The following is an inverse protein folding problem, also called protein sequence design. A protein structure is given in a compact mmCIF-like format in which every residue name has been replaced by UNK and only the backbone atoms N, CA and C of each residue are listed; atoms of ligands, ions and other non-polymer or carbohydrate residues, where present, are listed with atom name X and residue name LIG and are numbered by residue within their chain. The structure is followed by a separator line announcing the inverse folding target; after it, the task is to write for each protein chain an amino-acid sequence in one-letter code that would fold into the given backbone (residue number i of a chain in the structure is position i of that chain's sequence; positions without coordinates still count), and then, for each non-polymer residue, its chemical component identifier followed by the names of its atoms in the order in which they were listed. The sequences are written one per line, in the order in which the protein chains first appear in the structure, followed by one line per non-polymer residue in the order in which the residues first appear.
data_IF_491430374558
#
_entry.id   IF_491430374558
#
_cell.length_a   1.000
_cell.length_b   1.000
_cell.length_c   1.000
_cell.angle_alpha   90.00
_cell.angle_beta   90.00
_cell.angle_gamma   90.00
#
_symmetry.space_group_name_H-M   'P 1'
#
loop_
_entity.id
_entity.type
_entity.pdbx_description
1 polymer ?
#
# COMPACT_ATOMS: atom_id res chain seq x y z
N UNK A 1 3.91 20.42 20.59
CA UNK A 1 4.32 19.44 20.35
C UNK A 1 5.13 18.51 21.10
N UNK A 2 4.49 17.17 21.63
CA UNK A 2 5.13 15.79 22.16
C UNK A 2 6.35 15.73 21.01
N UNK A 3 7.50 15.27 21.69
CA UNK A 3 8.63 15.52 20.82
C UNK A 3 8.41 13.61 20.16
N UNK A 4 7.76 13.07 20.64
CA UNK A 4 7.39 11.77 19.82
C UNK A 4 6.69 11.83 18.73
N UNK A 5 5.34 12.71 18.96
CA UNK A 5 4.56 13.18 17.83
C UNK A 5 5.56 13.89 16.92
N UNK A 6 6.19 14.93 16.74
CA UNK A 6 6.79 15.74 15.96
C UNK A 6 8.14 14.58 15.10
N UNK A 7 8.85 13.80 15.68
CA UNK A 7 9.62 12.55 15.36
C UNK A 7 8.62 11.91 14.28
N UNK A 8 7.68 11.65 14.59
CA UNK A 8 6.68 10.46 13.48
C UNK A 8 6.38 10.74 12.67
N UNK A 9 5.63 12.46 12.73
CA UNK A 9 5.40 13.26 11.81
C UNK A 9 6.92 13.78 10.51
N UNK A 10 8.23 14.02 10.78
CA UNK A 10 9.09 14.30 10.19
C UNK A 10 9.52 13.14 9.80
N UNK A 11 9.82 11.74 9.95
CA UNK A 11 9.69 10.46 9.82
C UNK A 11 8.78 10.32 8.82
N UNK A 12 6.99 10.36 8.88
CA UNK A 12 6.41 9.90 7.80
C UNK A 12 6.72 10.90 6.54
N UNK A 13 6.75 11.88 6.92
CA UNK A 13 6.70 13.08 5.85
C UNK A 13 8.11 12.37 4.63
N UNK A 14 8.97 11.97 5.63
CA UNK A 14 10.24 12.03 4.40
C UNK A 14 10.38 10.61 3.57
N UNK A 15 9.48 9.61 4.63
CA UNK A 15 9.16 8.18 3.89
C UNK A 15 8.20 8.70 2.68
N UNK A 16 7.49 9.37 3.24
CA UNK A 16 6.41 9.29 1.79
C UNK A 16 7.02 10.18 0.76
N UNK A 17 7.82 11.27 0.36
CA UNK A 17 8.76 11.34 -0.21
C UNK A 17 9.14 10.51 -0.87
N UNK A 18 10.16 9.86 -0.12
CA UNK A 18 11.00 9.28 -1.42
C UNK A 18 10.29 8.42 -2.03
N UNK A 19 8.98 7.49 -0.83
CA UNK A 19 8.52 6.36 -1.66
C UNK A 19 7.67 7.28 -3.14
N UNK A 20 6.92 8.31 -2.71
CA UNK A 20 6.47 9.04 -3.75
C UNK A 20 7.57 9.27 -5.30
N UNK A 21 8.35 9.44 -4.36
CA UNK A 21 9.51 10.03 -5.82
C UNK A 21 9.76 8.49 -6.70
N UNK A 22 9.63 7.46 -6.15
CA UNK A 22 10.30 6.48 -6.52
C UNK A 22 9.27 5.43 -7.35
N UNK A 23 8.01 5.66 -7.06
CA UNK A 23 6.86 4.96 -7.56
C UNK A 23 6.70 5.95 -8.99
N UNK A 24 6.74 7.40 -8.97
CA UNK A 24 6.58 8.37 -9.79
C UNK A 24 7.20 8.06 -10.91
N UNK A 25 8.39 7.46 -10.50
CA UNK A 25 9.78 7.43 -11.58
C UNK A 25 9.40 6.02 -12.36
N UNK A 26 8.16 5.10 -11.81
CA UNK A 26 7.88 4.18 -12.50
C UNK A 26 6.96 4.37 -13.32
N UNK A 27 6.09 5.60 -13.36
CA UNK A 27 4.71 5.88 -13.89
C UNK A 27 3.66 5.36 -13.45
N UNK A 28 3.76 5.45 -12.06
CA UNK A 28 2.64 5.22 -11.26
C UNK A 28 2.23 6.11 -9.86
N UNK A 29 1.04 6.32 -9.41
CA UNK A 29 0.53 7.31 -8.73
C UNK A 29 1.28 6.55 -7.20
N UNK A 30 1.41 6.95 -6.26
CA UNK A 30 1.76 6.35 -4.59
C UNK A 30 0.43 5.30 -4.03
N UNK A 31 -1.17 5.95 -4.61
CA UNK A 31 -2.50 5.40 -4.32
C UNK A 31 -2.37 3.68 -5.29
N UNK A 32 -1.82 4.29 -6.64
CA UNK A 32 -1.73 3.21 -7.75
C UNK A 32 -0.83 2.01 -7.44
N UNK A 33 0.14 2.48 -6.80
CA UNK A 33 1.11 1.57 -6.54
C UNK A 33 0.79 0.73 -4.75
N UNK A 34 -0.15 1.43 -4.07
CA UNK A 34 -0.83 0.39 -3.04
C UNK A 34 -1.76 -0.56 -3.46
N UNK A 35 -2.66 0.07 -4.23
CA UNK A 35 -3.48 -1.15 -4.96
C UNK A 35 -2.75 -2.53 -5.65
N UNK A 36 -2.01 -2.08 -6.24
CA UNK A 36 -0.76 -2.79 -7.18
C UNK A 36 0.05 -4.02 -5.72
N UNK A 37 0.79 -3.63 -5.34
CA UNK A 37 1.35 -3.85 -3.98
C UNK A 37 0.15 -4.82 -3.14
N UNK A 38 -1.16 -4.47 -2.98
CA UNK A 38 -1.78 -5.04 -2.31
C UNK A 38 -2.54 -6.12 -2.94
N UNK A 39 -3.22 -6.11 -3.69
CA UNK A 39 -3.46 -6.95 -4.65
C UNK A 39 -2.12 -8.31 -5.20
N UNK A 40 -1.04 -7.62 -5.37
CA UNK A 40 -0.21 -8.56 -5.96
C UNK A 40 0.21 -10.19 -4.62
N UNK A 41 0.16 -10.92 -5.68
CA UNK A 41 0.40 -12.73 -4.65
C UNK A 41 -1.31 -12.89 -3.85
N UNK A 42 -2.50 -12.35 -4.26
CA UNK A 42 -3.44 -12.61 -4.15
C UNK A 42 -4.22 -13.18 -5.07
N UNK A 43 -5.57 -13.78 -4.77
CA UNK A 43 -6.49 -14.11 -6.05
C UNK A 43 -7.46 -12.97 -6.11
N UNK A 44 -7.19 -12.15 -5.61
CA UNK A 44 -7.82 -10.86 -5.32
C UNK A 44 -8.68 -10.51 -4.11
N UNK A 45 -9.13 -9.32 -4.08
CA UNK A 45 -9.99 -9.10 -2.93
C UNK A 45 -11.11 -7.96 -2.87
N UNK A 46 -11.91 -8.46 -2.05
CA UNK A 46 -13.33 -7.24 -2.49
C UNK A 46 -12.88 -5.99 -2.07
N UNK A 47 -13.96 -4.92 -2.80
CA UNK A 47 -13.26 -3.47 -2.57
C UNK A 47 -13.27 -3.02 -1.17
N UNK A 48 -14.05 -3.21 -0.03
CA UNK A 48 -13.80 -3.01 1.00
C UNK A 48 -12.47 -3.52 1.77
N UNK A 49 -12.21 -4.69 1.64
CA UNK A 49 -10.88 -5.20 1.96
C UNK A 49 -9.74 -4.61 1.51
N UNK A 50 -9.93 -4.61 0.47
CA UNK A 50 -8.90 -3.60 -0.65
C UNK A 50 -8.88 -2.52 -0.23
N UNK A 51 -9.78 -1.88 -0.14
CA UNK A 51 -9.67 -0.12 1.14
C UNK A 51 -8.96 -0.30 2.05
N UNK A 52 -9.48 -1.15 3.00
CA UNK A 52 -8.74 -1.32 4.16
C UNK A 52 -7.34 -1.94 4.58
N UNK A 53 -6.73 -3.03 3.98
CA UNK A 53 -5.33 -2.95 3.57
C UNK A 53 -4.81 -2.15 2.59
N UNK A 54 -5.22 -1.92 1.85
CA UNK A 54 -4.45 -0.69 1.40
C UNK A 54 -4.53 1.05 1.90
N UNK A 55 -4.94 1.61 2.84
CA UNK A 55 -5.44 2.42 3.80
C UNK A 55 -6.00 3.68 2.98
N UNK A 56 -6.41 3.10 1.87
CA UNK A 56 -7.28 4.06 1.05
C UNK A 56 -8.72 4.17 1.52
N UNK A 57 -9.46 5.05 1.52
CA UNK A 57 -11.09 5.27 1.66
C UNK A 57 -11.49 5.09 -0.21
N UNK A 58 -13.23 4.68 0.46
CA UNK A 58 -13.99 4.35 -1.14
C UNK A 58 -13.56 5.30 -1.90
N UNK A 59 -13.64 6.32 -1.40
CA UNK A 59 -14.44 7.92 -2.15
C UNK A 59 -12.71 7.91 -3.07
N UNK A 60 -11.62 7.63 -2.79
CA UNK A 60 -10.59 7.61 -3.43
C UNK A 60 -9.94 6.42 -3.89
N UNK A 61 -10.46 5.27 -3.69
CA UNK A 61 -10.29 3.95 -4.48
C UNK A 61 -11.20 3.35 -5.98
N UNK A 62 -11.62 4.54 -5.88
CA UNK A 62 -12.49 4.22 -6.79
C UNK A 62 -12.17 4.74 -7.87
N UNK A 63 -11.56 6.11 -8.14
CA UNK A 63 -11.37 6.53 -9.28
C UNK A 63 -9.98 5.97 -10.04
N UNK A 64 -8.84 5.58 -8.29
CA UNK A 64 -7.92 4.88 -8.90
C UNK A 64 -7.99 3.92 -9.65
N UNK A 65 -9.41 2.58 -8.89
CA UNK A 65 -9.47 1.29 -9.62
C UNK A 65 -9.62 1.40 -11.68
N UNK A 66 -10.50 2.82 -11.24
CA UNK A 66 -11.12 3.45 -13.06
C UNK A 66 -9.81 3.26 -13.67
N UNK A 67 -8.56 4.34 -13.21
CA UNK A 67 -7.46 4.35 -14.16
C UNK A 67 -6.70 3.05 -14.41
N UNK A 68 -6.71 1.78 -13.24
CA UNK A 68 -5.89 0.98 -13.10
C UNK A 68 -6.54 0.09 -14.01
N UNK A 69 -8.05 -0.07 -14.43
CA UNK A 69 -8.74 -0.66 -15.05
C UNK A 69 -8.59 -0.39 -16.83
N UNK A 70 -8.76 1.11 -16.66
CA UNK A 70 -8.47 1.57 -17.88
C UNK A 70 -6.75 1.29 -18.67
N UNK A 71 -5.94 1.54 -17.59
CA UNK A 71 -4.74 0.85 -18.36
C UNK A 71 -4.53 -0.63 -18.46
N UNK A 72 -5.65 -1.28 -18.13
CA UNK A 72 -5.54 -3.10 -18.42
C UNK A 72 -4.56 -3.53 -16.84
N UNK A 73 -4.64 -2.81 -16.06
CA UNK A 73 -3.31 -3.51 -14.85
C UNK A 73 -4.76 -4.26 -13.88
N UNK A 74 -5.78 -3.74 -13.90
CA UNK A 74 -6.47 -4.43 -12.70
C UNK A 74 -8.14 -4.71 -13.31
N UNK A 75 -8.54 -5.59 -13.11
CA UNK A 75 -9.95 -5.95 -13.66
C UNK A 75 -11.21 -6.46 -12.30
N UNK A 76 -12.56 -6.37 -12.80
CA UNK A 76 -13.38 -6.74 -11.95
C UNK A 76 -13.81 -7.88 -12.43
N UNK A 77 -14.17 -8.62 -11.64
CA UNK A 77 -14.97 -10.11 -11.49
C UNK A 77 -15.84 -10.28 -10.09
N UNK A 78 -16.85 -11.11 -10.79
CA UNK A 78 -17.60 -12.00 -9.73
C UNK A 78 -17.01 -12.78 -8.71
N UNK A 79 -17.54 -13.05 -7.74
CA UNK A 79 -17.26 -13.91 -6.85
C UNK A 79 -17.50 -15.31 -6.93
N UNK A 80 -17.19 -16.07 -7.77
CA UNK A 80 -17.65 -17.53 -7.41
C UNK A 80 -18.24 -18.19 -6.40
N UNK A 81 -18.15 -17.47 -5.34
CA UNK A 81 -19.19 -18.00 -4.10
C UNK A 81 -20.50 -17.21 -4.08
N UNK A 82 -20.13 -16.12 -4.15
CA UNK A 82 -21.35 -14.86 -3.87
C UNK A 82 -21.59 -14.08 -4.88
N UNK A 83 -22.02 -13.91 -6.14
CA UNK A 83 -22.30 -13.00 -6.98
C UNK A 83 -22.63 -11.92 -7.22
N UNK A 84 -23.14 -11.54 -5.55
CA UNK A 84 -23.20 -9.90 -5.65
C UNK A 84 -21.80 -8.99 -5.42
N UNK A 85 -21.00 -9.94 -4.66
CA UNK A 85 -19.63 -9.25 -4.26
C UNK A 85 -18.66 -9.25 -5.72
N UNK A 86 -18.59 -8.37 -5.80
CA UNK A 86 -16.95 -7.53 -7.25
C UNK A 86 -15.82 -8.47 -6.06
N UNK A 87 -15.23 -8.76 -6.71
CA UNK A 87 -13.63 -8.97 -6.94
C UNK A 87 -12.46 -8.23 -7.64
N UNK A 88 -11.99 -7.67 -7.22
CA UNK A 88 -10.63 -6.53 -8.09
C UNK A 88 -9.57 -7.95 -7.72
N UNK A 89 -9.00 -7.74 -8.97
CA UNK A 89 -8.30 -8.56 -9.53
C UNK A 89 -6.75 -8.16 -10.10
N UNK A 90 -5.65 -8.10 -10.03
CA UNK A 90 -4.49 -7.73 -11.18
C UNK A 90 -5.03 -8.95 -12.12
N UNK A 91 -4.37 -8.21 -13.57
CA UNK A 91 -4.67 -8.54 -14.81
C UNK A 91 -3.10 -9.47 -14.94
N UNK A 92 -2.82 -9.92 -16.09
CA UNK A 92 -0.90 -10.65 -16.09
C UNK A 92 -0.45 -9.67 -16.04
N UNK A 93 -0.99 -8.68 -16.55
CA UNK A 93 0.01 -7.29 -16.86
C UNK A 93 0.23 -6.09 -16.03
N UNK A 94 -1.00 -5.91 -14.78
CA UNK A 94 -1.07 -5.81 -13.69
C UNK A 94 0.35 -7.08 -12.58
N UNK A 95 -0.10 -7.82 -12.37
CA UNK A 95 0.87 -9.16 -12.17
C UNK A 95 2.36 -8.73 -12.40
N UNK A 96 2.54 -8.53 -13.58
CA UNK A 96 4.02 -8.32 -14.07
C UNK A 96 4.62 -7.27 -13.61
N UNK A 97 3.52 -6.14 -13.87
CA UNK A 97 4.27 -4.58 -13.54
C UNK A 97 4.68 -4.73 -11.89
N UNK A 98 3.63 -5.48 -10.97
CA UNK A 98 3.85 -5.41 -9.70
C UNK A 98 4.81 -6.11 -9.67
N UNK A 99 5.52 -7.06 -9.92
CA UNK A 99 6.76 -7.97 -10.06
C UNK A 99 8.22 -7.00 -10.21
N UNK A 100 7.70 -6.37 -11.64
CA UNK A 100 8.86 -5.39 -12.08
C UNK A 100 9.10 -4.24 -10.79
N UNK A 101 8.35 -3.96 -10.39
CA UNK A 101 8.46 -2.47 -9.18
C UNK A 101 8.55 -2.89 -7.57
N UNK A 102 7.73 -3.70 -7.43
CA UNK A 102 7.63 -4.14 -5.66
C UNK A 102 9.07 -4.54 -5.31
N UNK A 103 9.70 -5.54 -5.70
CA UNK A 103 10.66 -6.06 -5.60
C UNK A 103 11.98 -4.89 -5.46
N UNK A 104 12.20 -4.40 -6.69
CA UNK A 104 12.98 -2.62 -6.70
C UNK A 104 12.53 -2.11 -5.29
N UNK A 105 11.35 -2.02 -5.35
CA UNK A 105 10.86 -1.14 -4.33
C UNK A 105 11.15 -1.38 -3.19
N UNK A 106 11.01 -2.94 -2.40
CA UNK A 106 11.15 -3.57 -1.08
C UNK A 106 12.91 -3.07 -0.89
N UNK A 107 13.79 -2.99 -1.48
CA UNK A 107 15.14 -3.09 -2.03
C UNK A 107 15.44 -1.73 -1.54
N UNK A 108 14.54 -1.17 -2.00
CA UNK A 108 15.26 0.89 -2.09
C UNK A 108 14.60 1.24 -0.77
N UNK A 109 13.68 0.54 0.07
CA UNK A 109 12.97 1.31 1.49
C UNK A 109 14.17 0.62 2.08
N UNK A 110 14.06 -0.83 2.24
CA UNK A 110 15.12 -1.46 3.19
C UNK A 110 16.67 -0.46 3.02
N UNK A 111 17.73 -0.31 2.20
CA UNK A 111 18.48 0.54 2.55
C UNK A 111 18.37 1.95 3.66
N UNK A 112 16.96 2.43 3.75
CA UNK A 112 16.58 3.32 4.38
C UNK A 112 16.58 2.62 6.08
N UNK A 113 16.12 1.51 6.20
CA UNK A 113 15.43 1.01 7.07
C UNK A 113 16.88 0.59 7.97
N UNK A 114 18.02 0.01 6.73
CA UNK A 114 19.29 -0.42 7.56
C UNK A 114 20.25 0.84 8.14
N UNK A 115 19.67 1.84 8.05
CA UNK A 115 20.41 2.83 8.98
C UNK A 115 19.93 2.56 10.53
N UNK A 116 19.17 1.39 11.10
CA UNK A 116 18.72 0.77 12.33
C UNK A 116 18.93 -0.34 12.56
N UNK A 117 19.69 -0.83 13.38
CA UNK A 117 20.00 -2.08 13.80
C UNK A 117 18.70 -3.39 14.06
N UNK A 118 19.25 -4.51 13.52
CA UNK A 118 18.07 -5.24 14.24
C UNK A 118 17.47 -5.54 14.74
N UNK A 119 18.10 -5.21 16.13
CA UNK A 119 17.48 -5.37 17.34
C UNK A 119 16.30 -4.07 16.90
N UNK A 120 16.86 -2.65 16.48
CA UNK A 120 16.25 -1.37 16.44
C UNK A 120 14.92 -1.43 15.83
N UNK A 121 15.37 -2.14 14.48
CA UNK A 121 14.35 -2.41 13.86
C UNK A 121 12.60 -2.91 14.38
N UNK A 122 12.98 -4.53 15.51
CA UNK A 122 12.33 -4.45 16.21
C UNK A 122 11.53 -4.00 16.97
N UNK A 123 12.29 -3.27 18.05
CA UNK A 123 11.73 -2.79 18.59
C UNK A 123 10.81 -1.06 18.59
N UNK A 124 11.14 -0.38 17.03
CA UNK A 124 10.49 0.24 16.48
C UNK A 124 9.16 0.18 16.17
N UNK A 125 9.24 -1.32 15.58
CA UNK A 125 8.22 -1.86 14.74
C UNK A 125 7.30 -2.42 15.87
N UNK A 126 7.70 -2.96 17.07
CA UNK A 126 7.15 -3.15 18.52
C UNK A 126 6.59 -1.73 19.03
N UNK A 127 6.83 -0.60 19.05
CA UNK A 127 6.55 0.65 19.34
C UNK A 127 5.49 1.36 18.76
N UNK A 128 5.56 1.01 17.34
CA UNK A 128 4.48 1.99 16.41
C UNK A 128 3.05 0.64 16.74
N UNK A 129 3.65 -0.23 16.30
CA UNK A 129 2.43 -1.15 16.67
C UNK A 129 1.46 -0.70 17.93
N UNK A 130 1.92 -0.86 18.52
CA UNK A 130 1.76 -0.23 20.29
C UNK A 130 0.71 1.08 19.94
N UNK A 131 1.67 2.15 19.63
CA UNK A 131 1.08 3.66 19.75
C UNK A 131 -0.11 3.51 18.48
N UNK A 132 -0.58 2.65 17.69
CA UNK A 132 -1.19 2.36 16.43
C UNK A 132 -2.46 2.20 17.21
N UNK A 133 -2.44 1.13 18.08
CA UNK A 133 -3.48 0.54 18.80
C UNK A 133 -4.06 1.29 20.25
N UNK A 134 -3.21 2.64 20.33
CA UNK A 134 -3.74 3.47 21.03
C UNK A 134 -4.50 4.78 20.86
N UNK A 135 -4.41 4.80 18.91
CA UNK A 135 -5.27 5.91 18.12
C UNK A 135 -6.28 4.98 18.13
N UNK A 136 -6.33 3.36 18.40
CA UNK A 136 -7.44 2.93 18.20
C UNK A 136 -7.44 2.95 16.58
N UNK A 137 -8.68 1.75 16.14
CA UNK A 137 -9.09 1.37 14.74
C UNK A 137 -9.00 2.52 13.91
N UNK A 138 -8.05 2.75 13.06
CA UNK A 138 -8.54 3.56 12.28
C UNK A 138 -9.43 3.61 11.16
N UNK A 139 -10.10 4.39 10.85
CA UNK A 139 -11.67 4.66 10.00
C UNK A 139 -11.05 4.75 8.45
N UNK A 140 -11.15 3.98 7.89
CA UNK A 140 -10.98 4.14 6.69
C UNK A 140 -11.55 5.25 5.93
#
# INVERSE_FOLDING_TARGET
MLPVIRALHLCNQRLERQMTRFVEEKGLTPAQFDVLATLGDTDGLPFKELGRQALITGGTLTPVLNRLEAKGLVRRCKDDRDHRQVILRLTPEGQALYEAVFLPYVDYAQAYVDALTPEEQNELTRLLHKLAEAFGPGTP
#
